data_IF_639838685532
#
_entry.id   IF_639838685532
#
_cell.length_a   1.000
_cell.length_b   1.000
_cell.length_c   1.000
_cell.angle_alpha   90.00
_cell.angle_beta   90.00
_cell.angle_gamma   90.00
#
_symmetry.space_group_name_H-M   'P 1'
#
loop_
_entity.id
_entity.type
_entity.pdbx_description
1 polymer ?
#
# COMPACT_ATOMS: atom_id res chain seq x y z
N UNK A 1 0.30 -12.85 -7.16
CA UNK A 1 0.07 -14.11 -6.27
C UNK A 1 0.78 -15.66 -6.09
N UNK A 2 0.41 -16.05 -7.26
CA UNK A 2 0.51 -17.68 -6.89
C UNK A 2 2.19 -17.83 -6.77
N UNK A 3 2.72 -17.33 -7.26
CA UNK A 3 4.26 -17.48 -7.34
C UNK A 3 4.99 -17.14 -6.02
N UNK A 4 4.23 -16.13 -5.02
CA UNK A 4 4.82 -15.75 -3.64
C UNK A 4 3.70 -17.08 -2.25
N UNK A 5 2.64 -17.16 -3.29
CA UNK A 5 2.19 -18.21 -2.48
C UNK A 5 2.66 -19.57 -2.13
N UNK A 6 3.16 -19.84 -3.96
CA UNK A 6 4.01 -21.10 -3.75
C UNK A 6 5.09 -21.18 -2.83
N UNK A 7 5.97 -20.42 -3.36
CA UNK A 7 7.59 -20.30 -2.79
C UNK A 7 7.72 -19.42 -1.69
N UNK A 8 6.50 -18.62 -0.83
CA UNK A 8 7.13 -17.45 -0.03
C UNK A 8 8.26 -16.72 -0.25
N UNK A 9 8.32 -16.39 -1.39
CA UNK A 9 9.74 -15.22 -1.99
C UNK A 9 9.03 -14.44 -3.35
N UNK A 10 9.23 -13.22 -3.48
CA UNK A 10 9.05 -12.37 -3.87
C UNK A 10 9.71 -12.85 -5.71
N UNK A 11 8.81 -12.48 -6.47
CA UNK A 11 9.41 -12.39 -8.14
C UNK A 11 10.38 -11.10 -8.47
N UNK A 12 12.26 -11.57 -8.52
CA UNK A 12 12.82 -10.63 -8.54
C UNK A 12 13.30 -10.18 -10.27
N UNK A 13 13.38 -9.81 -10.51
CA UNK A 13 14.09 -8.97 -11.71
C UNK A 13 15.50 -9.00 -12.12
N UNK A 14 16.36 -9.78 -12.46
CA UNK A 14 18.19 -9.47 -12.38
C UNK A 14 17.83 -7.76 -12.74
N UNK A 15 17.40 -7.61 -14.02
CA UNK A 15 17.68 -6.44 -14.97
C UNK A 15 16.82 -4.83 -14.87
N UNK A 16 16.05 -5.20 -13.41
CA UNK A 16 15.02 -3.94 -13.33
C UNK A 16 13.92 -3.96 -14.22
N UNK A 17 13.21 -3.08 -14.04
CA UNK A 17 12.11 -2.27 -14.64
C UNK A 17 12.16 -1.57 -15.77
N UNK A 18 11.78 -2.29 -17.04
CA UNK A 18 11.98 -1.48 -18.13
C UNK A 18 10.34 -1.17 -18.83
N UNK A 19 9.79 -0.67 -18.21
CA UNK A 19 8.58 -0.02 -18.21
C UNK A 19 8.53 0.96 -18.22
N UNK A 20 7.62 2.11 -18.76
CA UNK A 20 7.25 3.88 -19.08
C UNK A 20 7.41 3.88 -17.42
N UNK A 21 7.77 5.20 -16.74
CA UNK A 21 7.17 6.00 -15.57
C UNK A 21 5.76 5.88 -15.45
N UNK A 22 4.87 6.16 -14.97
CA UNK A 22 3.56 6.11 -14.20
C UNK A 22 3.22 6.81 -15.46
N UNK A 23 3.79 8.09 -15.03
CA UNK A 23 3.46 9.63 -15.83
C UNK A 23 3.27 9.32 -17.17
N UNK A 24 3.75 8.32 -17.45
CA UNK A 24 4.39 8.49 -19.42
C UNK A 24 3.58 7.24 -20.06
N UNK A 25 2.85 6.07 -18.53
CA UNK A 25 2.58 5.48 -19.60
C UNK A 25 0.92 5.27 -19.79
N UNK A 26 0.36 4.76 -21.48
CA UNK A 26 -0.80 4.71 -21.92
C UNK A 26 -1.48 3.96 -21.39
N UNK A 27 -1.12 3.07 -20.08
CA UNK A 27 -1.91 2.23 -19.31
C UNK A 27 -2.29 3.01 -17.80
N UNK A 28 -3.61 2.65 -17.39
CA UNK A 28 -4.41 2.94 -15.97
C UNK A 28 -2.35 2.27 -14.96
N UNK A 29 -2.30 3.14 -14.04
CA UNK A 29 -1.40 3.05 -13.07
C UNK A 29 -1.88 3.06 -11.88
N UNK A 30 -1.47 2.34 -10.95
CA UNK A 30 -2.03 2.60 -9.65
C UNK A 30 -0.78 3.30 -8.88
N UNK A 31 -1.66 4.08 -7.86
CA UNK A 31 -1.19 5.59 -7.82
C UNK A 31 0.45 5.23 -6.95
N UNK A 32 0.74 4.58 -6.22
CA UNK A 32 1.97 3.36 -5.96
C UNK A 32 3.45 3.83 -6.61
N UNK A 33 2.70 3.60 -8.19
CA UNK A 33 3.83 3.67 -9.51
C UNK A 33 4.62 4.90 -9.37
N UNK A 34 3.86 5.69 -8.82
CA UNK A 34 4.33 7.31 -9.16
C UNK A 34 5.22 7.55 -8.08
N UNK A 35 5.65 7.01 -7.21
CA UNK A 35 6.27 6.98 -6.00
C UNK A 35 7.71 6.08 -5.93
N UNK A 36 8.88 6.27 -5.72
CA UNK A 36 10.31 5.34 -5.86
C UNK A 36 10.98 6.11 -5.03
N UNK A 37 11.25 4.93 -4.40
CA UNK A 37 12.10 4.39 -3.08
C UNK A 37 13.41 5.22 -3.25
N UNK A 38 13.65 6.39 -2.20
CA UNK A 38 14.81 6.78 -2.01
C UNK A 38 15.95 6.43 -1.74
N UNK A 39 17.34 5.82 -2.13
CA UNK A 39 18.13 5.32 -1.27
C UNK A 39 18.65 6.19 -0.61
N UNK A 40 19.19 6.02 0.75
CA UNK A 40 19.42 6.91 1.24
C UNK A 40 20.83 6.71 1.79
N UNK A 41 21.70 8.18 1.13
CA UNK A 41 23.30 8.39 1.24
C UNK A 41 23.26 8.44 3.10
N UNK A 42 23.85 7.69 3.79
CA UNK A 42 23.43 8.30 5.28
C UNK A 42 24.31 8.07 6.23
N UNK A 43 24.68 8.26 7.24
CA UNK A 43 24.89 8.49 8.67
C UNK A 43 25.28 6.87 8.90
N UNK A 44 24.12 6.34 8.52
CA UNK A 44 23.47 4.66 8.94
C UNK A 44 24.16 3.66 7.72
N UNK A 45 25.12 3.04 7.52
CA UNK A 45 25.27 1.96 6.45
C UNK A 45 24.52 0.90 6.46
N UNK A 46 24.19 1.02 4.91
CA UNK A 46 23.16 -0.67 5.23
C UNK A 46 23.56 -1.87 5.80
N UNK A 47 22.35 -2.52 5.85
CA UNK A 47 22.67 -3.70 7.07
C UNK A 47 22.72 -4.54 5.68
N UNK A 48 24.34 -5.89 6.11
CA UNK A 48 24.43 -6.91 4.84
C UNK A 48 23.40 -7.94 5.00
N UNK A 49 23.07 -8.29 3.90
CA UNK A 49 21.93 -9.56 3.64
C UNK A 49 22.33 -10.67 4.28
N UNK A 50 23.26 -10.92 4.73
CA UNK A 50 23.50 -12.25 5.94
C UNK A 50 22.87 -11.86 7.21
N UNK A 51 23.17 -10.54 8.13
CA UNK A 51 22.27 -10.30 9.13
C UNK A 51 21.10 -9.56 9.29
N UNK A 52 20.21 -8.93 7.90
CA UNK A 52 19.32 -8.37 7.36
C UNK A 52 18.38 -8.86 8.62
N UNK A 53 17.95 -10.31 8.56
CA UNK A 53 17.15 -11.11 9.57
C UNK A 53 17.15 -11.05 10.52
N UNK A 54 18.44 -11.11 11.38
CA UNK A 54 18.35 -10.63 13.02
C UNK A 54 18.51 -9.61 12.98
N UNK A 55 18.98 -8.49 12.37
CA UNK A 55 19.13 -7.19 13.43
C UNK A 55 17.66 -6.63 12.69
N UNK A 56 16.88 -6.82 11.87
CA UNK A 56 15.57 -6.09 11.66
C UNK A 56 14.88 -6.64 12.16
N UNK A 57 13.94 -5.69 13.48
CA UNK A 57 12.67 -5.84 13.99
C UNK A 57 11.78 -5.25 13.34
N UNK A 58 10.43 -6.41 12.74
CA UNK A 58 9.34 -6.03 12.26
C UNK A 58 8.19 -5.88 12.83
N UNK A 59 8.43 -5.83 14.36
CA UNK A 59 7.44 -5.94 15.21
C UNK A 59 7.15 -4.57 15.41
N UNK A 60 5.44 -4.29 15.69
CA UNK A 60 4.63 -3.31 15.50
C UNK A 60 4.14 -2.79 16.82
N UNK A 61 3.67 -1.72 16.97
CA UNK A 61 2.54 -1.56 18.64
C UNK A 61 1.43 -0.79 17.57
N UNK A 62 0.33 -1.02 18.31
CA UNK A 62 -0.53 -0.93 18.03
C UNK A 62 -1.64 0.05 19.09
N UNK A 63 -1.96 1.55 18.78
CA UNK A 63 -3.07 2.16 20.20
C UNK A 63 -1.98 3.74 20.05
N UNK A 64 -2.34 3.56 21.42
CA UNK A 64 -2.24 5.08 21.75
C UNK A 64 -0.58 5.03 22.13
N UNK A 65 0.30 6.05 21.26
CA UNK A 65 2.21 6.54 22.08
C UNK A 65 1.70 7.16 23.24
N UNK A 66 0.20 8.16 23.59
CA UNK A 66 -0.04 8.71 24.60
C UNK A 66 1.61 10.12 24.31
N UNK A 67 1.74 10.83 25.73
CA UNK A 67 2.61 11.48 25.93
C UNK A 67 3.79 11.14 26.46
N UNK A 68 4.89 11.23 25.60
CA UNK A 68 6.26 10.78 25.78
C UNK A 68 6.81 11.49 26.69
N UNK A 69 6.56 12.76 27.19
CA UNK A 69 7.28 13.68 28.06
C UNK A 69 6.46 13.35 29.69
N UNK A 70 5.75 12.38 29.34
CA UNK A 70 5.19 12.16 30.80
C UNK A 70 5.29 10.23 31.03
N UNK A 71 5.92 9.98 32.37
CA UNK A 71 6.20 8.72 32.73
C UNK A 71 5.13 8.00 33.44
N UNK A 72 3.92 7.51 32.12
CA UNK A 72 2.46 7.15 33.31
C UNK A 72 2.49 5.33 32.55
N UNK A 73 2.21 4.81 33.29
CA UNK A 73 1.77 3.46 32.57
C UNK A 73 0.97 3.16 31.71
N UNK A 74 0.15 4.06 31.93
CA UNK A 74 -0.85 3.94 30.57
C UNK A 74 -0.27 4.00 28.94
N UNK A 75 0.63 4.84 29.34
CA UNK A 75 1.69 5.02 27.67
C UNK A 75 2.29 3.64 27.30
N UNK A 76 2.15 2.99 28.09
CA UNK A 76 2.48 1.06 27.74
C UNK A 76 1.46 0.47 27.30
N UNK A 77 0.23 0.93 27.18
CA UNK A 77 -1.12 0.06 26.96
C UNK A 77 -1.23 0.20 25.55
N UNK A 78 0.09 -1.09 24.51
CA UNK A 78 0.00 -0.78 23.23
C UNK A 78 -0.56 -2.42 23.03
N UNK A 79 -0.68 -2.46 21.81
CA UNK A 79 -1.45 -3.89 21.29
C UNK A 79 0.28 -4.73 20.06
N UNK A 80 0.84 -5.02 20.82
CA UNK A 80 1.93 -6.07 20.53
C UNK A 80 1.79 -7.11 19.01
N UNK A 81 2.24 -6.53 17.49
CA UNK A 81 1.94 -7.26 16.57
C UNK A 81 3.30 -7.53 15.67
N UNK A 82 3.98 -9.16 15.64
CA UNK A 82 5.03 -9.49 15.26
C UNK A 82 5.55 -8.75 13.95
N UNK A 83 4.53 -8.50 13.41
CA UNK A 83 4.93 -7.93 11.50
C UNK A 83 3.85 -7.28 11.28
N UNK A 84 3.84 -5.90 10.51
CA UNK A 84 2.50 -5.15 10.22
C UNK A 84 1.72 -5.77 9.07
N UNK A 85 1.65 -6.99 8.29
CA UNK A 85 0.91 -7.30 7.38
C UNK A 85 0.07 -8.78 7.98
N UNK A 86 -1.08 -8.21 8.13
CA UNK A 86 -2.21 -8.95 9.06
C UNK A 86 -3.04 -9.56 7.79
N UNK A 87 -3.27 -10.80 9.18
CA UNK A 87 -4.51 -11.68 7.90
C UNK A 87 -5.53 -11.61 8.42
N UNK A 88 -6.30 -12.12 7.45
CA UNK A 88 -8.12 -11.70 7.48
C UNK A 88 -8.95 -12.16 8.58
N UNK A 89 -8.22 -13.11 9.68
CA UNK A 89 -8.38 -13.61 10.70
C UNK A 89 -8.00 -12.34 12.03
N UNK A 90 -6.59 -11.69 11.89
CA UNK A 90 -6.24 -11.03 12.48
C UNK A 90 -7.02 -9.88 12.53
N UNK A 91 -7.07 -9.09 11.38
CA UNK A 91 -8.17 -7.78 11.49
C UNK A 91 -9.70 -7.87 11.98
N UNK A 92 -10.13 -8.86 12.14
CA UNK A 92 -11.54 -9.75 12.67
C UNK A 92 -11.35 -9.75 14.56
N UNK A 93 -10.34 -10.57 14.90
CA UNK A 93 -9.77 -9.96 16.07
C UNK A 93 -9.36 -8.78 16.42
N UNK A 94 -8.85 -8.00 15.53
CA UNK A 94 -8.86 -6.34 16.26
C UNK A 94 -10.15 -5.98 16.27
N UNK A 95 -10.87 -6.01 15.28
CA UNK A 95 -12.04 -5.48 15.44
C UNK A 95 -13.11 -5.53 16.19
N UNK A 96 -13.13 -6.81 16.40
CA UNK A 96 -13.69 -7.47 17.59
C UNK A 96 -12.71 -7.36 19.38
N UNK A 97 -11.91 -6.34 19.68
CA UNK A 97 -11.29 -6.50 20.66
C UNK A 97 -12.50 -5.79 21.60
N UNK A 98 -12.55 -6.32 22.86
CA UNK A 98 -13.20 -6.01 24.28
C UNK A 98 -12.01 -5.82 25.19
N UNK A 99 -10.83 -5.22 24.68
CA UNK A 99 -10.01 -5.19 26.31
C UNK A 99 -9.64 -3.51 26.85
N UNK A 100 -10.16 -3.47 27.81
CA UNK A 100 -9.79 -2.33 28.64
C UNK A 100 -8.61 -1.79 28.21
N UNK A 101 -8.76 0.06 27.67
CA UNK A 101 -7.47 1.13 27.19
C UNK A 101 -7.48 0.47 25.42
N UNK A 102 -8.39 -0.37 25.32
CA UNK A 102 -8.11 -0.12 23.64
C UNK A 102 -9.84 0.53 23.10
N UNK A 103 -9.56 1.07 21.78
CA UNK A 103 -11.28 1.55 21.14
C UNK A 103 -10.62 1.22 19.89
N UNK A 104 -11.62 0.38 19.13
CA UNK A 104 -11.69 0.07 17.69
C UNK A 104 -12.24 0.77 16.43
N UNK A 105 -12.34 1.78 16.13
CA UNK A 105 -13.41 2.09 15.10
C UNK A 105 -12.69 2.11 13.73
N UNK A 106 -13.95 1.18 12.51
CA UNK A 106 -13.76 1.25 11.61
C UNK A 106 -14.24 2.55 10.43
N UNK A 107 -13.49 3.02 9.82
CA UNK A 107 -13.69 3.85 8.74
C UNK A 107 -13.86 3.46 7.46
N UNK A 108 -15.22 3.73 6.46
CA UNK A 108 -14.93 3.05 5.14
C UNK A 108 -13.90 4.41 4.53
N UNK A 109 -13.55 3.55 3.49
CA UNK A 109 -12.91 4.59 2.53
C UNK A 109 -13.50 4.63 1.11
N UNK A 110 -14.84 4.43 0.95
CA UNK A 110 -15.44 4.38 0.14
C UNK A 110 -16.60 5.81 0.27
N UNK A 111 -16.71 6.05 -1.33
CA UNK A 111 -17.09 7.17 -1.47
C UNK A 111 -18.87 6.97 -2.95
N UNK A 112 -19.77 7.79 -2.80
CA UNK A 112 -20.34 7.71 -3.72
C UNK A 112 -19.95 8.63 -5.19
N UNK A 113 -20.35 7.45 -6.48
CA UNK A 113 -19.41 7.60 -7.55
C UNK A 113 -19.66 9.52 -8.08
N UNK A 114 -21.08 10.02 -7.53
CA UNK A 114 -21.12 11.31 -8.06
C UNK A 114 -20.71 12.36 -7.52
N UNK A 115 -19.41 12.12 -6.09
CA UNK A 115 -19.37 12.67 -4.95
C UNK A 115 -17.70 12.79 -5.51
N UNK A 116 -17.17 14.38 -5.28
CA UNK A 116 -15.44 14.35 -6.06
C UNK A 116 -15.02 13.84 -4.64
N UNK A 117 -13.59 13.43 -5.29
CA UNK A 117 -12.74 12.87 -4.48
C UNK A 117 -12.09 13.20 -3.30
N UNK A 118 -12.20 14.96 -3.53
CA UNK A 118 -11.77 15.71 -2.60
C UNK A 118 -12.61 15.68 -1.13
N UNK A 119 -13.97 15.89 -1.57
CA UNK A 119 -14.98 15.78 -0.62
C UNK A 119 -14.88 14.74 0.27
N UNK A 120 -14.45 13.57 -0.56
CA UNK A 120 -14.52 12.06 -0.19
C UNK A 120 -13.36 12.05 1.03
N UNK A 121 -12.30 12.70 0.98
CA UNK A 121 -11.37 12.76 1.94
C UNK A 121 -11.04 13.67 2.97
N UNK A 122 -12.35 15.09 2.66
CA UNK A 122 -12.88 15.64 4.03
C UNK A 122 -13.61 15.12 4.73
N UNK A 123 -14.61 13.97 3.82
CA UNK A 123 -15.17 13.63 4.95
C UNK A 123 -14.54 12.40 5.73
N UNK A 124 -13.60 11.86 5.05
CA UNK A 124 -12.39 10.79 6.34
C UNK A 124 -12.63 12.05 7.66
N UNK A 125 -11.55 13.11 7.30
CA UNK A 125 -11.11 14.00 8.29
C UNK A 125 -12.03 14.39 8.96
N UNK A 126 -13.28 14.07 8.39
CA UNK A 126 -14.76 14.18 9.79
C UNK A 126 -14.93 12.65 10.80
N UNK A 127 -14.90 12.13 9.67
CA UNK A 127 -14.99 10.77 10.58
C UNK A 127 -13.88 10.71 11.63
N UNK A 128 -13.04 10.56 11.07
CA UNK A 128 -11.55 10.48 11.77
C UNK A 128 -11.29 11.12 13.06
N UNK A 129 -12.05 12.42 13.08
CA UNK A 129 -11.94 13.53 14.30
C UNK A 129 -13.20 12.76 15.34
N UNK A 130 -13.95 12.70 14.51
CA UNK A 130 -15.47 11.60 15.20
C UNK A 130 -14.93 10.42 16.31
N UNK A 131 -14.17 9.81 15.35
CA UNK A 131 -13.61 8.36 16.24
C UNK A 131 -12.59 8.90 17.20
N UNK A 132 -12.08 10.16 17.08
CA UNK A 132 -10.48 10.64 18.45
C UNK A 132 -11.83 11.37 19.07
N UNK A 133 -12.62 11.86 19.19
CA UNK A 133 -13.57 12.45 20.15
C UNK A 133 -14.25 11.45 21.24
N UNK A 134 -14.50 10.04 20.49
CA UNK A 134 -15.46 8.99 20.80
C UNK A 134 -14.47 8.31 21.78
N UNK A 135 -12.88 8.65 21.67
CA UNK A 135 -11.88 7.81 22.46
C UNK A 135 -11.32 6.88 21.95
N UNK A 136 -11.58 6.85 20.13
CA UNK A 136 -10.86 5.14 19.40
C UNK A 136 -9.33 5.91 19.54
N UNK A 137 -8.44 4.71 19.60
CA UNK A 137 -6.90 4.90 19.56
C UNK A 137 -6.55 3.62 18.65
N UNK A 138 -7.58 2.99 17.88
CA UNK A 138 -6.79 2.30 16.74
C UNK A 138 -7.90 3.05 15.53
N UNK A 139 -7.59 3.34 14.33
CA UNK A 139 -8.80 3.42 12.90
C UNK A 139 -7.91 2.26 12.66
N UNK A 140 -9.27 1.71 11.71
CA UNK A 140 -9.23 0.60 10.63
C UNK A 140 -9.83 1.52 9.04
N UNK A 141 -8.66 1.85 8.01
CA UNK A 141 -9.47 2.39 7.28
C UNK A 141 -9.82 0.97 6.26
N UNK A 142 -10.92 0.98 5.73
CA UNK A 142 -11.44 -0.22 4.71
C UNK A 142 -12.25 0.52 3.78
N UNK A 143 -11.45 -0.39 2.63
CA UNK A 143 -12.36 0.13 1.20
C UNK A 143 -13.26 -1.14 0.92
N UNK A 144 -14.10 -2.18 1.95
CA UNK A 144 -14.84 -3.18 1.51
C UNK A 144 -15.84 -1.89 1.40
N UNK A 145 -16.70 -3.25 0.50
CA UNK A 145 -18.20 -2.13 0.37
C UNK A 145 -18.34 -1.79 -0.89
N UNK A 146 -17.37 -1.57 -1.88
CA UNK A 146 -17.18 -1.18 -2.97
C UNK A 146 -18.19 -1.97 -3.68
N UNK A 147 -19.12 -1.16 -4.52
CA UNK A 147 -20.00 -1.91 -5.15
C UNK A 147 -20.32 -0.96 -6.76
N UNK A 148 -21.36 -0.93 -7.13
CA UNK A 148 -22.04 -0.05 -8.37
C UNK A 148 -21.76 0.90 -8.54
N UNK A 149 -21.74 1.75 -6.96
CA UNK A 149 -22.24 2.99 -6.68
C UNK A 149 -21.06 3.77 -5.88
N UNK A 150 -20.32 2.89 -5.61
CA UNK A 150 -19.46 2.69 -4.76
C UNK A 150 -18.24 2.91 -4.97
N UNK A 151 -17.25 3.98 -4.78
CA UNK A 151 -16.08 3.80 -5.39
C UNK A 151 -15.20 4.13 -4.38
N UNK A 152 -13.84 3.44 -4.54
CA UNK A 152 -12.91 3.33 -3.57
C UNK A 152 -12.15 4.65 -3.34
N UNK A 153 -11.58 5.24 -2.54
CA UNK A 153 -10.58 6.52 -2.63
C UNK A 153 -9.42 5.64 -2.65
N UNK A 154 -8.28 6.01 -3.47
CA UNK A 154 -6.94 5.27 -3.20
C UNK A 154 -6.77 4.97 -2.24
N UNK A 155 -5.66 3.99 -1.84
CA UNK A 155 -5.57 3.71 -0.63
C UNK A 155 -4.17 4.27 0.02
N UNK A 156 -3.52 4.09 -0.66
CA UNK A 156 -2.02 5.18 -0.80
C UNK A 156 -2.78 6.66 -0.30
N UNK A 157 -3.55 7.41 -0.74
CA UNK A 157 -4.00 8.76 -0.79
C UNK A 157 -4.86 9.05 0.46
N UNK A 158 -5.65 7.65 1.22
CA UNK A 158 -6.18 7.76 2.21
C UNK A 158 -5.56 7.96 3.66
N UNK A 159 -4.26 6.48 3.55
CA UNK A 159 -3.30 6.75 4.14
C UNK A 159 -2.80 7.91 4.61
N UNK A 160 -1.96 8.85 3.22
CA UNK A 160 -1.10 9.62 3.44
C UNK A 160 -2.33 10.80 3.97
N UNK A 161 -3.23 11.20 3.39
CA UNK A 161 -3.98 12.67 3.34
C UNK A 161 -4.51 12.28 5.10
N UNK A 162 -4.72 11.30 5.88
CA UNK A 162 -5.16 11.24 7.33
C UNK A 162 -3.95 11.07 7.88
N UNK A 163 -2.83 11.00 7.78
CA UNK A 163 -1.69 10.76 8.74
C UNK A 163 -1.13 12.64 8.31
N UNK A 164 -1.09 13.13 7.52
CA UNK A 164 -0.88 14.05 6.91
C UNK A 164 -1.88 15.33 8.20
N UNK A 165 -3.26 14.97 8.10
CA UNK A 165 -4.34 15.52 8.90
C UNK A 165 -3.83 15.41 10.23
N UNK A 166 -3.99 14.24 11.08
CA UNK A 166 -3.14 13.16 12.28
C UNK A 166 -2.27 13.99 12.64
N UNK A 167 -1.12 14.66 11.94
CA UNK A 167 -0.15 15.48 12.38
C UNK A 167 -0.12 16.99 12.57
N UNK A 168 -1.71 17.26 11.56
CA UNK A 168 -1.08 18.96 11.78
C UNK A 168 -2.37 19.05 13.29
N UNK A 169 -3.32 18.36 13.01
CA UNK A 169 -3.99 18.68 14.20
C UNK A 169 -3.50 17.75 15.77
N UNK A 170 -2.62 17.58 15.82
CA UNK A 170 -1.66 16.68 16.77
C UNK A 170 -2.25 15.65 17.25
N UNK A 171 -2.73 15.34 16.47
CA UNK A 171 -3.99 13.83 16.97
C UNK A 171 -2.76 12.29 16.50
N UNK A 172 -1.77 12.70 15.91
CA UNK A 172 -1.38 11.19 15.23
C UNK A 172 -0.35 10.14 16.28
N UNK A 173 0.26 10.74 17.47
CA UNK A 173 0.77 9.94 18.64
C UNK A 173 -0.81 9.41 19.51
N UNK A 174 -2.20 9.56 19.16
CA UNK A 174 -3.40 9.27 20.42
C UNK A 174 -3.91 7.82 18.97
N UNK A 175 -3.42 7.71 17.96
CA UNK A 175 -4.30 6.51 17.07
C UNK A 175 -3.15 6.00 16.00
N UNK A 176 -3.25 4.29 16.28
CA UNK A 176 -2.87 3.81 15.25
C UNK A 176 -3.50 4.24 13.97
N UNK A 177 -3.07 3.62 12.78
CA UNK A 177 -3.87 3.56 11.71
C UNK A 177 -3.59 2.49 10.72
N UNK A 178 -4.54 1.38 10.67
CA UNK A 178 -4.60 0.42 9.67
C UNK A 178 -5.15 0.45 8.85
N UNK A 179 -4.70 -0.06 7.69
CA UNK A 179 -5.48 -0.23 6.34
C UNK A 179 -5.95 -1.71 5.88
N UNK A 180 -7.37 -1.50 5.74
CA UNK A 180 -7.78 -3.15 4.73
C UNK A 180 -8.27 -2.66 3.82
N UNK A 181 -7.44 -3.38 2.59
CA UNK A 181 -7.20 -2.68 1.17
C UNK A 181 -7.43 -3.58 0.66
N UNK A 182 -8.02 -4.09 -0.47
CA UNK A 182 -7.86 -4.57 -2.07
C UNK A 182 -6.76 -4.19 -2.99
N UNK A 183 -6.16 -3.50 -2.91
CA UNK A 183 -5.15 -2.39 -3.54
C UNK A 183 -4.03 -3.17 -3.26
N UNK A 184 -3.54 -3.36 -2.17
CA UNK A 184 -1.77 -3.82 -2.04
C UNK A 184 -1.79 -5.26 -2.40
N UNK A 185 -0.95 -5.81 -3.40
CA UNK A 185 -0.39 -6.91 -3.83
C UNK A 185 0.85 -6.74 -3.62
N UNK A 186 2.51 -6.52 -4.09
CA UNK A 186 3.40 -6.56 -4.00
C UNK A 186 4.18 -5.86 -2.82
N UNK A 187 5.57 -5.71 -2.47
CA UNK A 187 6.22 -5.10 -1.62
C UNK A 187 6.47 -3.77 -1.84
N UNK A 188 6.52 -3.26 -3.24
CA UNK A 188 6.26 -2.06 -3.29
C UNK A 188 5.07 -1.03 -2.70
N UNK A 189 3.98 -1.59 -2.87
CA UNK A 189 2.96 -1.36 -2.01
C UNK A 189 2.63 -1.21 -0.93
N UNK A 190 3.19 -1.93 0.04
CA UNK A 190 3.57 -2.51 1.29
C UNK A 190 4.45 -1.10 2.17
N UNK A 191 5.57 -1.16 1.05
CA UNK A 191 6.06 -0.20 0.99
C UNK A 191 5.90 1.65 1.48
N UNK A 192 5.61 1.22 0.36
CA UNK A 192 4.87 2.73 0.48
C UNK A 192 3.68 2.92 1.20
N UNK A 193 2.81 2.32 1.58
CA UNK A 193 1.88 2.63 2.73
C UNK A 193 2.48 2.42 3.91
N UNK A 194 3.53 1.91 4.59
CA UNK A 194 3.98 2.13 5.83
C UNK A 194 4.88 2.97 5.72
N UNK A 195 5.72 3.78 4.32
CA UNK A 195 6.22 4.85 4.80
C UNK A 195 5.80 6.36 4.58
N UNK A 196 4.51 6.05 4.52
CA UNK A 196 3.43 6.92 4.41
C UNK A 196 2.35 6.98 6.05
N UNK A 197 2.72 6.56 6.53
CA UNK A 197 1.85 6.15 7.82
C UNK A 197 1.53 5.15 8.48
N UNK A 198 0.83 4.15 7.40
CA UNK A 198 -0.03 2.99 7.79
C UNK A 198 1.02 2.56 9.04
N UNK A 199 0.34 1.99 10.33
CA UNK A 199 0.53 0.90 11.23
C UNK A 199 1.02 -0.24 10.70
N UNK A 200 -0.01 -0.74 10.43
CA UNK A 200 -0.22 -1.93 9.90
C UNK A 200 -1.23 -2.18 8.42
N UNK A 201 -1.11 -3.24 7.84
CA UNK A 201 -2.00 -3.33 6.78
C UNK A 201 -2.54 -4.75 6.68
N UNK A 202 -3.58 -4.75 6.00
CA UNK A 202 -4.41 -6.41 5.53
C UNK A 202 -4.84 -6.28 4.35
N UNK A 203 -4.41 -7.09 3.39
CA UNK A 203 -4.24 -7.20 1.60
C UNK A 203 -5.68 -8.00 1.68
N UNK A 204 -6.77 -8.07 2.14
CA UNK A 204 -7.58 -8.73 1.73
C UNK A 204 -8.13 -9.56 0.95
N UNK A 205 -8.05 -8.85 -0.37
CA UNK A 205 -8.30 -9.40 -1.77
C UNK A 205 -7.32 -10.26 -2.40
N UNK A 206 -5.65 -10.08 -1.80
CA UNK A 206 -4.50 -10.88 -2.38
C UNK A 206 -4.74 -12.27 -1.66
N UNK A 207 -5.29 -12.22 -0.13
CA UNK A 207 -5.59 -13.58 0.29
C UNK A 207 -7.07 -14.19 -0.19
N UNK A 208 -7.58 -13.50 -0.57
CA UNK A 208 -9.19 -14.00 -0.81
C UNK A 208 -8.63 -14.57 -2.26
N UNK A 209 -7.80 -13.62 -3.15
CA UNK A 209 -7.21 -14.71 -4.75
C UNK A 209 -6.15 -15.52 -4.26
N UNK A 210 -5.76 -15.90 -3.12
CA UNK A 210 -4.87 -16.73 -3.02
C UNK A 210 -6.08 -18.37 -3.24
N UNK A 211 -7.53 -17.58 -1.96
CA UNK A 211 -8.41 -18.82 -1.93
C UNK A 211 -8.51 -19.89 -3.31
N UNK A 212 -9.31 -18.28 -3.98
CA UNK A 212 -9.69 -18.43 -5.47
C UNK A 212 -8.86 -19.57 -6.66
N UNK A 213 -7.53 -19.45 -6.57
CA UNK A 213 -6.19 -19.93 -6.74
C UNK A 213 -6.18 -21.14 -6.73
N UNK A 214 -6.33 -21.46 -5.16
CA UNK A 214 -6.89 -22.99 -4.56
C UNK A 214 -7.76 -23.93 -5.33
N UNK A 215 -9.23 -23.11 -4.97
CA UNK A 215 -10.62 -23.55 -5.51
C UNK A 215 -10.64 -23.65 -6.93
N UNK A 216 -10.09 -23.50 -7.72
CA UNK A 216 -9.49 -23.52 -8.99
C UNK A 216 -8.23 -24.40 -9.43
N UNK A 217 -8.03 -25.34 -8.44
CA UNK A 217 -7.15 -25.98 -8.56
C UNK A 217 -5.38 -25.74 -9.56
N UNK A 218 -5.41 -24.28 -9.46
CA UNK A 218 -3.96 -23.91 -9.73
C UNK A 218 -3.00 -23.52 -8.87
N UNK A 219 -3.10 -23.77 -7.86
CA UNK A 219 -1.79 -23.71 -6.84
C UNK A 219 -2.72 -25.00 -5.40
N UNK A 220 -1.79 -25.88 -5.60
CA UNK A 220 -1.87 -27.01 -4.85
C UNK A 220 -1.10 -27.07 -3.51
N UNK A 221 -1.89 -25.89 -2.71
CA UNK A 221 -1.62 -26.07 -1.32
C UNK A 221 -2.91 -25.42 -0.08
N UNK A 222 -2.14 -25.91 0.98
CA UNK A 222 -3.20 -25.36 2.38
C UNK A 222 -3.14 -23.83 1.70
N UNK A 223 -4.48 -23.64 2.51
CA UNK A 223 -4.52 -21.78 2.32
C UNK A 223 -3.75 -21.26 3.16
N UNK A 224 -3.64 -22.18 4.57
CA UNK A 224 -3.13 -20.77 5.66
C UNK A 224 -1.77 -20.59 5.50
N UNK A 225 -0.98 -22.12 4.99
CA UNK A 225 0.34 -22.59 4.07
C UNK A 225 0.38 -21.15 3.29
N UNK A 226 -0.45 -21.09 2.36
CA UNK A 226 -0.14 -20.23 1.49
C UNK A 226 -0.23 -18.92 1.42
N UNK A 227 -1.22 -18.43 2.57
CA UNK A 227 -1.48 -17.27 2.77
C UNK A 227 0.23 -17.43 3.61
N UNK A 228 0.46 -17.46 4.63
CA UNK A 228 1.85 -17.32 5.58
C UNK A 228 2.58 -17.33 4.55
N UNK A 229 2.54 -17.88 3.27
CA UNK A 229 4.22 -17.49 2.62
C UNK A 229 4.41 -16.40 1.76
N UNK A 230 2.99 -16.23 1.46
CA UNK A 230 2.90 -14.49 0.35
C UNK A 230 2.61 -13.72 1.78
N UNK A 231 2.77 -13.84 2.97
CA UNK A 231 3.05 -13.12 3.98
C UNK A 231 4.40 -12.45 4.19
N UNK A 232 4.80 -13.75 4.33
CA UNK A 232 6.58 -13.82 4.26
C UNK A 232 7.79 -13.13 3.21
N UNK A 233 6.75 -13.21 2.04
CA UNK A 233 7.13 -12.73 0.85
C UNK A 233 7.68 -11.88 0.74
N UNK A 234 6.20 -11.28 0.79
CA UNK A 234 6.27 -9.27 1.64
C UNK A 234 7.05 -8.50 2.57
N UNK A 235 7.15 -9.59 3.60
CA UNK A 235 8.26 -8.92 4.88
C UNK A 235 9.84 -9.30 4.66
N UNK A 236 9.53 -10.03 3.76
CA UNK A 236 11.37 -9.98 3.39
C UNK A 236 11.64 -9.13 2.45
N UNK A 237 10.71 -8.96 1.36
CA UNK A 237 11.01 -7.73 0.65
C UNK A 237 11.27 -6.21 1.71
N UNK A 238 10.36 -6.03 2.82
CA UNK A 238 10.21 -5.24 3.39
C UNK A 238 11.38 -5.00 4.17
N UNK A 239 11.95 -6.40 4.91
CA UNK A 239 13.07 -6.11 5.56
C UNK A 239 14.38 -6.12 4.81
N UNK A 240 14.45 -6.42 3.34
CA UNK A 240 15.38 -5.72 2.36
C UNK A 240 15.43 -4.34 1.98
N UNK A 241 14.30 -3.98 2.05
CA UNK A 241 14.41 -2.68 1.87
C UNK A 241 15.26 -1.62 3.16
N UNK A 242 14.37 -2.08 4.29
CA UNK A 242 14.79 -1.39 5.35
C UNK A 242 16.38 -1.58 5.65
N UNK A 243 16.80 -2.61 5.05
CA UNK A 243 18.28 -2.94 5.29
C UNK A 243 18.83 -2.11 5.18
N UNK A 244 18.73 -2.18 3.28
CA UNK A 244 19.49 -1.32 2.49
C UNK A 244 19.19 0.19 2.74
N UNK A 245 18.50 0.71 3.33
CA UNK A 245 17.93 2.26 4.45
C UNK A 245 18.80 2.41 5.59
N UNK A 246 19.78 1.31 6.43
CA UNK A 246 20.29 1.43 7.26
C UNK A 246 18.94 1.21 8.51
N UNK A 247 17.98 0.62 8.26
CA UNK A 247 16.89 0.90 8.98
C UNK A 247 16.55 -0.35 9.81
N UNK A 248 16.87 -0.58 11.04
CA UNK A 248 16.80 -1.61 12.07
C UNK A 248 15.23 -2.15 12.74
N UNK A 249 14.68 -1.39 12.45
CA UNK A 249 13.03 -1.00 13.09
C UNK A 249 12.31 -1.14 12.34
N UNK A 250 11.28 -1.86 11.53
CA UNK A 250 9.76 -1.01 10.89
C UNK A 250 9.22 0.16 11.46
N UNK A 251 9.31 0.64 12.66
CA UNK A 251 8.46 1.52 13.12
C UNK A 251 9.52 3.28 13.10
N UNK A 252 11.08 2.78 12.82
CA UNK A 252 11.46 3.62 11.83
C UNK A 252 11.11 3.75 10.66
N UNK A 253 10.42 3.15 9.74
CA UNK A 253 10.71 2.92 8.28
C UNK A 253 8.94 4.20 8.43
N UNK A 254 8.02 4.01 8.98
CA UNK A 254 6.85 4.42 9.45
C UNK A 254 6.71 5.89 9.14
N UNK A 255 5.75 5.89 8.55
CA UNK A 255 6.07 7.37 7.79
C UNK A 255 7.32 8.58 7.69
N UNK A 256 8.16 7.71 7.64
CA UNK A 256 9.38 8.47 7.25
C UNK A 256 9.66 9.18 5.53
N UNK A 257 8.33 8.90 4.59
CA UNK A 257 8.42 8.87 3.85
C UNK A 257 9.52 9.30 2.80
N UNK A 258 10.35 8.64 2.83
CA UNK A 258 11.38 8.15 1.98
C UNK A 258 11.50 7.71 0.52
N UNK A 259 10.74 8.50 -0.32
CA UNK A 259 10.59 8.00 -1.66
C UNK A 259 10.41 9.31 -2.17
N UNK A 260 10.78 9.39 -3.76
CA UNK A 260 10.59 10.88 -4.39
C UNK A 260 8.99 10.47 -5.42
N UNK A 261 8.29 11.17 -5.37
CA UNK A 261 7.13 11.51 -6.51
C UNK A 261 7.56 11.67 -7.67
N UNK A 262 7.31 11.37 -8.67
CA UNK A 262 7.36 11.12 -10.13
C UNK A 262 6.15 11.74 -10.87
N UNK A 263 5.79 12.94 -11.07
CA UNK A 263 4.77 12.95 -12.62
C UNK A 263 3.28 12.73 -11.15
N UNK A 264 2.95 13.74 -10.41
CA UNK A 264 2.36 14.13 -9.64
C UNK A 264 2.32 15.31 -9.14
N UNK A 265 1.15 16.50 -9.30
CA UNK A 265 1.06 17.60 -9.14
C UNK A 265 1.61 18.49 -7.83
N UNK A 266 1.97 19.32 -7.96
CA UNK A 266 2.46 19.81 -6.20
C UNK A 266 1.13 19.96 -5.28
N UNK A 267 -0.10 20.96 -5.53
CA UNK A 267 -0.78 20.74 -5.01
C UNK A 267 -1.56 19.83 -3.94
N UNK A 268 -1.07 18.14 -4.86
CA UNK A 268 -1.43 16.98 -4.21
C UNK A 268 -0.36 16.97 -3.28
N UNK A 269 0.66 16.76 -3.89
CA UNK A 269 2.00 16.41 -3.36
C UNK A 269 1.70 17.29 -1.70
N UNK A 270 1.48 19.01 -1.95
CA UNK A 270 1.65 19.99 -0.90
C UNK A 270 0.66 19.61 0.09
N UNK A 271 -0.45 18.74 -0.26
CA UNK A 271 -1.59 18.62 0.30
C UNK A 271 -1.51 17.31 1.02
N UNK A 272 -1.44 16.27 0.48
CA UNK A 272 -1.88 15.45 0.69
C UNK A 272 -0.30 14.14 1.00
N UNK A 273 0.52 14.34 0.53
CA UNK A 273 2.14 14.05 0.79
C UNK A 273 3.21 14.89 0.84
N UNK A 274 2.86 15.84 2.02
CA UNK A 274 3.82 17.20 2.40
C UNK A 274 4.97 16.29 3.28
N UNK A 275 5.92 16.84 2.93
CA UNK A 275 7.46 16.59 2.80
C UNK A 275 8.15 15.41 1.80
N UNK A 276 7.11 15.21 0.90
CA UNK A 276 7.85 13.91 -0.19
C UNK A 276 8.85 14.91 -1.76
N UNK A 277 9.81 14.28 -1.64
CA UNK A 277 10.43 15.19 -2.84
C UNK A 277 9.56 14.77 -4.09
N UNK A 278 9.15 15.91 -4.56
CA UNK A 278 8.73 16.10 -5.91
C UNK A 278 9.84 16.80 -7.01
N UNK A 279 9.62 16.41 -7.89
CA UNK A 279 10.85 17.52 -9.01
C UNK A 279 10.44 17.46 -10.42
N UNK A 280 9.07 16.85 -10.49
CA UNK A 280 8.14 16.41 -11.83
C UNK A 280 7.14 16.70 -11.40
N UNK A 281 5.94 17.37 -12.51
CA UNK A 281 4.47 17.49 -12.36
C UNK A 281 4.07 16.62 -13.03
N UNK A 282 2.97 16.60 -13.03
CA UNK A 282 1.99 15.47 -14.02
C UNK A 282 0.48 15.25 -13.20
N UNK A 283 0.13 14.38 -12.82
CA UNK A 283 -1.41 14.41 -12.77
C UNK A 283 -1.74 15.02 -11.51
N UNK A 284 -2.90 15.39 -11.03
CA UNK A 284 -3.86 16.43 -10.44
C UNK A 284 -4.69 15.53 -9.66
N UNK A 285 -5.38 15.96 -8.77
CA UNK A 285 -5.81 15.12 -8.08
C UNK A 285 -7.96 14.78 -9.00
N UNK A 286 -8.05 15.75 -9.53
CA UNK A 286 -9.00 15.50 -10.82
C UNK A 286 -8.64 14.06 -11.60
N UNK A 287 -7.16 14.15 -12.23
CA UNK A 287 -6.57 13.08 -13.33
C UNK A 287 -7.07 11.71 -12.01
N UNK A 288 -6.37 11.77 -10.89
CA UNK A 288 -6.73 10.58 -9.86
C UNK A 288 -8.14 10.29 -10.18
N UNK A 289 -8.68 10.78 -9.52
CA UNK A 289 -10.42 10.69 -9.74
C UNK A 289 -11.23 10.34 -10.90
N UNK A 290 -10.36 10.58 -11.94
CA UNK A 290 -11.22 10.38 -13.49
C UNK A 290 -10.18 8.44 -13.62
N UNK A 291 -9.03 8.56 -13.20
CA UNK A 291 -8.58 6.98 -13.41
C UNK A 291 -9.39 6.02 -12.32
N UNK A 292 -9.38 6.42 -11.23
CA UNK A 292 -10.24 5.59 -10.11
C UNK A 292 -11.90 5.33 -10.86
N UNK A 293 -12.38 6.59 -11.53
CA UNK A 293 -13.85 6.40 -11.96
C UNK A 293 -13.60 5.89 -13.18
N UNK A 294 -12.46 5.37 -13.98
CA UNK A 294 -12.71 4.81 -14.87
C UNK A 294 -12.29 3.28 -14.78
N UNK A 295 -11.34 2.63 -13.82
CA UNK A 295 -10.97 1.61 -13.49
C UNK A 295 -12.38 1.08 -12.41
N UNK A 296 -13.07 1.71 -11.88
CA UNK A 296 -14.43 1.18 -11.45
C UNK A 296 -15.50 1.20 -12.36
N UNK A 297 -15.60 1.99 -13.26
CA UNK A 297 -16.55 1.66 -14.48
C UNK A 297 -16.22 0.45 -15.37
N UNK A 298 -14.94 0.40 -15.36
CA UNK A 298 -14.50 -1.22 -16.12
C UNK A 298 -14.64 -2.16 -15.32
N UNK A 299 -15.19 -2.22 -13.67
CA UNK A 299 -14.89 -3.74 -12.88
C UNK A 299 -16.44 -4.21 -12.83
N UNK A 300 -16.87 -2.91 -12.69
CA UNK A 300 -18.59 -3.01 -12.66
C UNK A 300 -19.30 -3.33 -14.00
N UNK A 301 -18.86 -2.86 -15.41
CA UNK A 301 -19.43 -2.74 -16.83
C UNK A 301 -21.18 -2.35 -16.57
N UNK A 302 -21.45 -1.71 -16.01
CA UNK A 302 -22.92 -0.81 -15.62
C UNK A 302 -24.03 -1.18 -16.81
N UNK A 303 -23.45 -1.08 -17.82
CA UNK A 303 -24.22 -1.60 -19.49
C UNK A 303 -24.42 -3.43 -19.59
N UNK A 304 -23.53 -4.32 -19.07
CA UNK A 304 -23.39 -5.46 -19.34
C UNK A 304 -23.30 -6.08 -20.08
N UNK A 305 -22.19 -4.80 -21.00
CA UNK A 305 -21.51 -5.28 -22.85
C UNK A 305 -20.37 -6.60 -22.39
N UNK A 306 -19.85 -6.29 -20.91
CA UNK A 306 -18.97 -7.48 -21.37
C UNK A 306 -19.42 -8.56 -20.98
N UNK A 307 -18.99 -9.82 -21.89
CA UNK A 307 -19.06 -11.37 -21.42
C UNK A 307 -18.03 -11.50 -20.97
N UNK A 308 -16.23 -11.28 -21.17
CA UNK A 308 -15.17 -11.79 -20.67
C UNK A 308 -14.73 -11.38 -18.94
N UNK A 309 -14.75 -12.45 -18.76
CA UNK A 309 -14.49 -12.24 -17.22
C UNK A 309 -13.01 -11.98 -16.91
N UNK A 310 -12.23 -12.99 -17.71
CA UNK A 310 -10.90 -12.98 -17.77
C UNK A 310 -10.14 -11.54 -17.17
N UNK A 311 -9.40 -12.28 -16.37
CA UNK A 311 -8.04 -10.96 -15.94
C UNK A 311 -7.43 -10.58 -16.89
N UNK A 312 -7.00 -9.43 -17.69
CA UNK A 312 -5.95 -9.38 -18.01
C UNK A 312 -5.01 -9.05 -17.94
N UNK A 313 -3.60 -9.29 -18.59
CA UNK A 313 -2.14 -9.15 -17.95
C UNK A 313 -2.30 -7.81 -18.47
N UNK A 314 -1.42 -6.60 -17.24
CA UNK A 314 -1.02 -5.56 -17.65
C UNK A 314 0.15 -5.51 -18.57
N UNK A 315 0.92 -6.50 -18.49
CA UNK A 315 2.59 -6.82 -19.31
C UNK A 315 3.24 -6.15 -18.44
N UNK A 316 3.29 -5.72 -17.29
CA UNK A 316 4.02 -4.80 -16.61
C UNK A 316 5.62 -5.56 -16.43
N UNK A 317 5.39 -7.10 -16.67
CA UNK A 317 6.96 -8.53 -16.19
C UNK A 317 7.04 -8.58 -17.26
N UNK A 318 6.10 -8.12 -18.22
CA UNK A 318 6.69 -9.42 -19.91
C UNK A 318 5.69 -8.71 -20.65
N UNK A 319 6.98 -8.10 -21.86
CA UNK A 319 6.12 -7.57 -22.77
C UNK A 319 5.37 -8.04 -23.88
N UNK A 320 4.18 -7.62 -23.66
CA UNK A 320 2.89 -8.40 -24.19
C UNK A 320 2.08 -7.45 -25.26
N UNK A 321 1.72 -8.29 -26.27
CA UNK A 321 1.65 -6.96 -28.30
C UNK A 321 0.02 -6.11 -27.33
N UNK A 322 0.07 -4.92 -27.38
CA UNK A 322 -0.76 -4.03 -27.06
C UNK A 322 -1.08 -3.55 -25.59
N UNK A 323 -0.20 -4.55 -24.86
CA UNK A 323 -0.05 -3.64 -23.62
C UNK A 323 0.83 -2.79 -23.03
N UNK A 324 1.73 -2.62 -21.91
CA UNK A 324 2.35 -1.87 -21.67
C UNK A 324 4.00 -1.94 -22.17
N UNK A 325 4.14 -0.53 -22.61
CA UNK A 325 5.29 -0.82 -23.56
C UNK A 325 6.50 -1.24 -22.41
N UNK A 326 7.79 -1.41 -23.21
CA UNK A 326 9.19 -2.16 -23.11
C UNK A 326 10.04 -1.19 -23.56
N UNK A 327 11.44 -0.46 -22.74
CA UNK A 327 11.97 -0.53 -23.90
C UNK A 327 12.90 -1.53 -24.54
N UNK A 328 13.09 -3.05 -23.81
CA UNK A 328 13.39 -4.05 -24.64
C UNK A 328 12.66 -4.31 -25.25
N UNK A 329 12.03 -4.00 -26.06
CA UNK A 329 10.87 -4.73 -27.23
C UNK A 329 11.70 -5.33 -28.47
N UNK A 330 11.16 -5.87 -28.85
CA UNK A 330 11.76 -6.88 -30.49
C UNK A 330 12.33 -5.93 -31.63
N UNK A 331 11.45 -4.76 -31.71
CA UNK A 331 11.69 -3.79 -32.74
C UNK A 331 13.21 -3.04 -31.93
N UNK A 332 13.00 -2.70 -30.81
CA UNK A 332 14.76 -2.26 -30.16
C UNK A 332 15.58 -3.25 -29.99
N UNK A 333 15.90 -4.31 -29.80
CA UNK A 333 16.50 -5.50 -30.25
C UNK A 333 16.88 -5.40 -31.52
N UNK A 334 16.06 -5.69 -32.19
CA UNK A 334 16.62 -5.97 -33.87
C UNK A 334 16.91 -4.45 -34.50
N UNK A 335 16.72 -3.44 -33.85
CA UNK A 335 18.07 -2.39 -34.16
C UNK A 335 19.55 -2.33 -33.56
N UNK A 336 19.29 -2.36 -32.40
CA UNK A 336 20.56 -3.01 -31.94
C UNK A 336 21.42 -4.00 -32.56
N UNK A 337 20.98 -4.88 -32.80
CA UNK A 337 21.41 -6.01 -33.77
C UNK A 337 21.88 -5.28 -35.16
N UNK A 338 21.34 -4.43 -35.62
CA UNK A 338 21.81 -3.77 -37.26
C UNK A 338 22.70 -2.69 -36.65
N UNK A 339 23.04 -1.95 -35.64
CA UNK A 339 24.10 -1.10 -35.23
C UNK A 339 25.21 -1.21 -34.52
N UNK A 340 25.55 -2.82 -34.08
CA UNK A 340 26.93 -3.58 -34.11
C UNK A 340 27.70 -3.42 -35.49
N UNK A 341 28.98 -2.87 -35.24
CA UNK A 341 29.80 -2.72 -36.30
C UNK A 341 30.19 -4.16 -36.61
#
# INVERSE_FOLDING_TARGET
YKRQALNGSEQIGAMGIDTPLAVLSNNHQPLFNYFKQLFAQVTNPPIDSIREKVVTSTTVYLGSDGNVLEEKPENCKQLRINNPILTNTDILKIKNMKVDGFKVETIPIIYYKNTSLEKAIDHLYVEADRAHREGANIIILSDRGVDENHVAIPSLLAVSALQQYLVQTKKRTSMAVILESGEPRDVHHFATLLGFGASAINPYLAQESIQELIDLNMLDKDYYAAVDDYNNAIINGIVKIAAKMGISTIQSYQGAKIFEAIGIDSDVINKYFKGTVSRIEGVSLKDIENDVETLHSKAFDPLGLSTDTTLDSAGAHKMRSGKEEHLYNPQTLSLIHISEP
#
